data_IF_688778569743
#
_entry.id   IF_688778569743
#
_cell.length_a   1.000
_cell.length_b   1.000
_cell.length_c   1.000
_cell.angle_alpha   90.00
_cell.angle_beta   90.00
_cell.angle_gamma   90.00
#
_symmetry.space_group_name_H-M   'P 1'
#
loop_
_entity.id
_entity.type
_entity.pdbx_description
1 polymer ?
#
# COMPACT_ATOMS: atom_id res chain seq x y z
N UNK A 1 -12.91 -12.09 19.72
CA UNK A 1 -13.37 -12.56 18.94
C UNK A 1 -15.07 -12.14 18.32
N UNK A 2 -16.04 -11.64 19.82
CA UNK A 2 -17.16 -11.59 19.55
C UNK A 2 -17.03 -9.82 18.74
N UNK A 3 -16.23 -9.31 18.75
CA UNK A 3 -16.71 -8.18 17.39
C UNK A 3 -16.65 -8.42 16.52
N UNK A 4 -15.30 -9.00 16.26
CA UNK A 4 -15.65 -9.32 14.62
C UNK A 4 -16.41 -10.30 14.26
N UNK A 5 -17.20 -11.34 14.85
CA UNK A 5 -19.02 -11.98 14.67
C UNK A 5 -19.58 -11.38 14.05
N UNK A 6 -19.83 -10.62 14.75
CA UNK A 6 -20.91 -9.29 14.99
C UNK A 6 -20.81 -8.10 13.68
N UNK A 7 -19.42 -7.97 13.61
CA UNK A 7 -19.18 -7.35 12.13
C UNK A 7 -19.63 -8.04 10.94
N UNK A 8 -19.01 -9.34 10.56
CA UNK A 8 -19.12 -10.47 9.33
C UNK A 8 -20.83 -10.90 9.61
N UNK A 9 -21.56 -10.81 10.26
CA UNK A 9 -22.75 -11.19 10.77
C UNK A 9 -23.61 -10.08 10.39
N UNK A 10 -22.97 -8.58 9.99
CA UNK A 10 -23.55 -7.70 8.92
C UNK A 10 -23.25 -7.47 7.43
N UNK A 11 -21.78 -8.43 7.20
CA UNK A 11 -21.86 -8.53 5.76
C UNK A 11 -22.61 -10.04 5.34
N UNK A 12 -23.57 -10.63 6.10
CA UNK A 12 -23.92 -11.90 5.58
C UNK A 12 -25.17 -11.67 4.45
N UNK A 13 -25.74 -10.40 4.09
CA UNK A 13 -26.53 -9.89 3.15
C UNK A 13 -25.78 -9.85 2.15
N UNK A 14 -24.46 -9.32 1.96
CA UNK A 14 -23.58 -9.18 1.10
C UNK A 14 -22.56 -10.33 0.59
N UNK A 15 -23.18 -11.65 0.86
CA UNK A 15 -22.26 -12.61 1.36
C UNK A 15 -22.42 -13.19 -0.54
N UNK A 16 -23.57 -13.30 -1.25
CA UNK A 16 -23.42 -13.84 -2.95
C UNK A 16 -22.90 -12.97 -3.57
N UNK A 17 -22.80 -11.57 -3.17
CA UNK A 17 -21.81 -10.71 -4.33
C UNK A 17 -20.30 -10.63 -3.99
N UNK A 18 -19.80 -10.48 -2.49
CA UNK A 18 -18.93 -10.85 -2.27
C UNK A 18 -17.94 -12.31 -2.65
N UNK A 19 -18.98 -13.50 -2.74
CA UNK A 19 -18.50 -14.81 -3.12
C UNK A 19 -18.33 -14.92 -4.48
N UNK A 20 -19.35 -14.22 -5.10
CA UNK A 20 -19.04 -14.09 -6.75
C UNK A 20 -18.19 -13.21 -7.67
N UNK A 21 -17.85 -12.42 -6.35
CA UNK A 21 -16.84 -11.53 -6.80
C UNK A 21 -15.26 -12.05 -6.33
N UNK A 22 -15.03 -12.55 -5.53
CA UNK A 22 -13.69 -13.63 -5.04
C UNK A 22 -14.20 -14.36 -6.51
N UNK A 23 -14.86 -15.10 -7.03
CA UNK A 23 -14.75 -16.18 -8.54
C UNK A 23 -13.73 -15.69 -8.99
N UNK A 24 -14.48 -14.43 -9.74
CA UNK A 24 -14.11 -13.60 -10.61
C UNK A 24 -12.52 -13.31 -10.64
N UNK A 25 -12.30 -12.73 -9.19
CA UNK A 25 -11.33 -12.16 -8.55
C UNK A 25 -10.05 -13.21 -8.80
N UNK A 26 -10.65 -14.56 -8.49
CA UNK A 26 -9.74 -15.78 -8.38
C UNK A 26 -9.35 -15.86 -10.10
N UNK A 27 -10.13 -15.95 -11.17
CA UNK A 27 -10.19 -15.94 -12.02
C UNK A 27 -8.98 -15.01 -13.28
N UNK A 28 -9.16 -13.69 -13.05
CA UNK A 28 -8.50 -12.54 -13.16
C UNK A 28 -7.27 -12.60 -12.67
N UNK A 29 -6.98 -13.25 -11.40
CA UNK A 29 -5.39 -13.32 -11.13
C UNK A 29 -4.73 -14.84 -11.67
N UNK A 30 -5.79 -15.63 -11.84
CA UNK A 30 -4.99 -16.44 -12.56
C UNK A 30 -4.79 -16.53 -13.94
N UNK A 31 -5.43 -15.59 -14.91
CA UNK A 31 -5.24 -15.40 -16.20
C UNK A 31 -4.26 -14.07 -16.11
N UNK A 32 -3.84 -13.26 -15.09
CA UNK A 32 -2.32 -13.01 -15.13
C UNK A 32 -1.22 -13.29 -14.87
N UNK A 33 -1.62 -14.42 -14.46
CA UNK A 33 -0.37 -15.57 -14.15
C UNK A 33 -0.12 -16.59 -15.19
N UNK A 34 -0.95 -16.21 -16.37
CA UNK A 34 -1.18 -16.78 -17.83
C UNK A 34 -0.33 -15.89 -18.80
N UNK A 35 0.08 -14.65 -18.25
CA UNK A 35 0.80 -13.54 -19.22
C UNK A 35 2.04 -13.74 -19.79
N UNK A 36 3.36 -13.75 -18.52
CA UNK A 36 4.40 -14.68 -18.66
C UNK A 36 4.48 -15.90 -19.32
N UNK A 37 3.81 -16.55 -18.83
CA UNK A 37 3.83 -17.93 -19.63
C UNK A 37 3.77 -17.87 -21.21
N UNK A 38 2.52 -17.51 -21.40
CA UNK A 38 2.47 -16.93 -22.75
C UNK A 38 3.45 -15.89 -23.42
N UNK A 39 4.01 -14.94 -23.15
CA UNK A 39 5.37 -14.21 -23.44
C UNK A 39 6.19 -15.52 -23.69
N UNK A 40 6.63 -15.84 -22.75
CA UNK A 40 7.72 -17.25 -23.11
C UNK A 40 7.55 -17.75 -24.43
N UNK A 41 6.14 -18.61 -24.60
CA UNK A 41 5.73 -19.22 -25.39
C UNK A 41 5.83 -18.84 -27.05
N UNK A 42 5.46 -17.78 -26.64
CA UNK A 42 5.57 -16.26 -28.19
C UNK A 42 6.96 -16.63 -28.23
N UNK A 43 7.74 -16.28 -27.55
CA UNK A 43 9.27 -16.03 -27.85
C UNK A 43 9.43 -17.01 -28.38
N UNK A 44 9.46 -17.90 -27.87
CA UNK A 44 9.59 -19.59 -27.88
C UNK A 44 9.49 -19.85 -29.49
N UNK A 45 8.16 -19.86 -30.00
CA UNK A 45 7.63 -19.89 -31.32
C UNK A 45 8.33 -18.98 -31.95
N UNK A 46 8.49 -18.03 -31.65
CA UNK A 46 8.93 -16.82 -33.08
C UNK A 46 10.66 -17.08 -33.30
N UNK A 47 11.24 -17.10 -32.03
CA UNK A 47 12.70 -17.36 -32.07
C UNK A 47 13.27 -18.83 -32.60
N UNK A 48 12.18 -20.03 -32.57
CA UNK A 48 13.07 -21.10 -32.50
C UNK A 48 11.85 -21.72 -33.61
N UNK A 49 10.66 -22.02 -34.09
CA UNK A 49 10.11 -22.41 -34.78
C UNK A 49 9.76 -22.00 -36.05
N UNK A 50 9.43 -20.42 -35.95
CA UNK A 50 9.71 -19.52 -37.22
C UNK A 50 7.98 -19.88 -38.28
N UNK A 51 6.96 -20.70 -37.26
CA UNK A 51 5.57 -20.94 -38.09
C UNK A 51 4.67 -19.72 -37.77
N UNK A 52 3.81 -19.31 -39.15
CA UNK A 52 3.19 -17.91 -39.25
C UNK A 52 2.19 -18.51 -38.54
N UNK A 53 1.49 -19.72 -38.94
CA UNK A 53 0.53 -20.66 -38.78
C UNK A 53 0.32 -20.57 -37.15
N UNK A 54 1.42 -21.21 -36.36
CA UNK A 54 1.44 -21.28 -34.69
C UNK A 54 1.77 -19.89 -34.55
N UNK A 55 1.98 -18.97 -34.82
CA UNK A 55 1.96 -17.26 -34.68
C UNK A 55 0.97 -17.02 -34.33
N UNK A 56 0.24 -17.20 -35.43
CA UNK A 56 -1.50 -16.97 -35.43
C UNK A 56 -2.90 -16.87 -33.96
N UNK A 57 -2.20 -18.64 -34.42
CA UNK A 57 -2.90 -19.31 -33.00
C UNK A 57 -2.60 -18.82 -31.69
N UNK A 58 -1.68 -18.53 -31.29
CA UNK A 58 -0.84 -17.82 -30.00
C UNK A 58 -1.00 -17.25 -29.83
N UNK A 59 -1.20 -15.48 -31.08
CA UNK A 59 -2.20 -14.44 -30.90
C UNK A 59 -3.50 -14.76 -30.62
N UNK A 60 -3.86 -14.98 -31.67
CA UNK A 60 -5.77 -15.32 -30.80
C UNK A 60 -5.90 -15.66 -29.60
N UNK A 61 -5.00 -16.99 -28.92
CA UNK A 61 -5.26 -17.47 -27.34
C UNK A 61 -4.68 -16.17 -26.59
N UNK A 62 -3.61 -15.09 -27.11
CA UNK A 62 -3.40 -13.97 -26.34
C UNK A 62 -4.30 -13.31 -26.35
N UNK A 63 -4.70 -12.94 -27.32
CA UNK A 63 -6.12 -11.79 -27.52
C UNK A 63 -7.78 -12.32 -26.47
N UNK A 64 -7.71 -13.44 -26.89
CA UNK A 64 -8.73 -14.60 -25.93
C UNK A 64 -8.58 -13.90 -24.04
N UNK A 65 -7.50 -14.51 -24.03
CA UNK A 65 -6.77 -14.32 -22.41
C UNK A 65 -7.02 -13.09 -21.71
N UNK A 66 -6.69 -11.70 -22.27
CA UNK A 66 -6.91 -10.78 -22.22
C UNK A 66 -8.52 -10.17 -22.57
N UNK A 67 -8.68 -10.31 -23.18
CA UNK A 67 -10.43 -10.46 -23.39
C UNK A 67 -11.27 -11.00 -21.91
N UNK A 68 -10.80 -12.22 -21.42
CA UNK A 68 -11.36 -12.99 -20.55
C UNK A 68 -11.07 -12.34 -19.33
N UNK A 69 -9.48 -11.64 -19.22
CA UNK A 69 -9.21 -10.91 -17.97
C UNK A 69 -9.75 -9.70 -17.97
N UNK A 70 -9.80 -9.10 -18.87
CA UNK A 70 -11.11 -8.04 -19.05
C UNK A 70 -11.75 -7.62 -18.38
N UNK A 71 -13.19 -8.60 -18.99
CA UNK A 71 -14.68 -8.95 -18.22
C UNK A 71 -14.54 -9.54 -16.81
N UNK A 72 -13.68 -10.18 -16.50
CA UNK A 72 -13.33 -11.03 -15.34
C UNK A 72 -12.84 -9.68 -14.03
N UNK A 73 -11.78 -9.30 -14.68
CA UNK A 73 -11.59 -8.48 -14.25
C UNK A 73 -12.30 -7.08 -13.44
N UNK A 74 -13.14 -6.17 -14.78
CA UNK A 74 -14.14 -5.86 -14.49
C UNK A 74 -15.37 -5.87 -13.50
N UNK A 75 -15.50 -7.12 -13.48
CA UNK A 75 -16.72 -7.72 -13.28
C UNK A 75 -16.53 -8.30 -11.76
N UNK A 76 -15.34 -8.61 -11.25
CA UNK A 76 -14.73 -8.71 -9.86
C UNK A 76 -14.71 -6.99 -9.62
N UNK A 77 -13.87 -5.87 -9.97
CA UNK A 77 -14.39 -4.73 -9.50
C UNK A 77 -15.43 -4.27 -9.32
N UNK A 78 -16.33 -4.21 -10.39
CA UNK A 78 -17.47 -3.69 -10.64
C UNK A 78 -18.55 -4.30 -8.56
N UNK A 79 -18.60 -5.57 -8.89
CA UNK A 79 -19.22 -6.09 -7.59
C UNK A 79 -18.27 -5.82 -5.82
N UNK A 80 -17.59 -5.65 -6.22
CA UNK A 80 -16.80 -5.32 -4.70
C UNK A 80 -16.94 -3.74 -4.80
N UNK A 81 -16.75 -3.32 -5.49
CA UNK A 81 -16.98 -1.35 -5.06
C UNK A 81 -18.47 -1.41 -4.85
N UNK A 82 -19.30 -1.86 -5.64
CA UNK A 82 -20.63 -1.55 -6.21
C UNK A 82 -21.16 -2.35 -4.27
N UNK A 83 -20.70 -3.56 -3.88
CA UNK A 83 -21.33 -4.04 -2.84
C UNK A 83 -20.11 -3.26 -1.26
N UNK A 84 -18.79 -2.51 -1.60
CA UNK A 84 -18.38 -1.67 -0.55
C UNK A 84 -19.27 -0.57 -0.53
N UNK A 85 -19.66 -0.07 -1.34
CA UNK A 85 -20.78 1.67 -1.70
C UNK A 85 -22.10 1.13 -0.78
N UNK A 86 -22.30 0.15 -0.88
CA UNK A 86 -23.77 -0.39 -0.37
C UNK A 86 -24.00 -0.64 1.30
N UNK A 87 -22.71 -1.67 1.34
CA UNK A 87 -22.28 -1.66 3.08
C UNK A 87 -22.11 -0.08 3.46
N UNK A 88 -21.31 0.74 3.22
CA UNK A 88 -21.37 2.05 3.62
C UNK A 88 -22.58 2.77 3.80
N UNK A 89 -23.39 2.65 3.10
CA UNK A 89 -24.75 3.13 3.13
C UNK A 89 -25.88 2.74 4.06
N UNK A 90 -25.74 1.27 4.03
CA UNK A 90 -26.27 0.71 5.08
C UNK A 90 -25.66 0.61 7.01
N UNK A 91 -24.53 1.03 6.65
CA UNK A 91 -24.07 1.48 8.51
C UNK A 91 -23.86 2.32 8.54
N UNK A 92 -24.06 3.83 8.22
CA UNK A 92 -24.54 5.23 7.55
C UNK A 92 -25.89 5.31 8.45
N UNK A 93 -26.81 4.12 7.77
CA UNK A 93 -28.19 4.25 8.15
C UNK A 93 -28.75 3.70 9.26
N UNK A 94 -27.93 2.63 9.73
CA UNK A 94 -28.14 2.00 10.98
C UNK A 94 -27.77 2.75 12.07
N UNK A 95 -26.00 3.43 12.20
CA UNK A 95 -25.71 4.60 12.93
C UNK A 95 -26.14 5.69 13.27
N UNK A 96 -26.57 6.02 11.96
CA UNK A 96 -27.77 7.54 12.09
C UNK A 96 -29.07 7.14 12.71
N UNK A 97 -29.71 6.24 12.43
CA UNK A 97 -30.77 5.20 13.25
C UNK A 97 -30.25 5.06 14.96
N UNK A 98 -29.10 4.82 15.49
CA UNK A 98 -29.49 4.82 17.05
C UNK A 98 -28.98 6.05 17.28
N UNK A 99 -27.97 6.40 16.67
CA UNK A 99 -28.08 8.06 17.29
C UNK A 99 -29.25 8.83 17.88
N UNK A 100 -30.38 8.71 17.10
CA UNK A 100 -31.68 9.22 17.33
C UNK A 100 -32.61 8.71 18.52
N UNK A 101 -31.60 7.11 18.56
CA UNK A 101 -32.22 6.71 20.08
C UNK A 101 -31.59 7.31 21.43
N UNK A 102 -30.19 7.83 21.39
CA UNK A 102 -29.81 8.03 22.12
C UNK A 102 -30.21 9.75 23.02
N UNK A 103 -29.13 9.45 24.42
CA UNK A 103 -30.13 10.64 25.34
C UNK A 103 -29.27 11.72 25.16
N UNK A 104 -29.47 12.76 25.52
CA UNK A 104 -29.26 14.22 25.57
C UNK A 104 -28.18 14.20 26.00
N UNK A 105 -27.67 13.51 27.44
CA UNK A 105 -26.33 13.35 28.17
C UNK A 105 -25.37 12.58 26.99
N UNK A 106 -25.76 12.18 26.49
CA UNK A 106 -24.70 11.89 25.20
C UNK A 106 -24.16 13.03 24.51
N UNK A 107 -25.11 13.25 23.83
CA UNK A 107 -24.73 14.60 22.99
C UNK A 107 -23.87 15.92 24.18
N UNK A 108 -24.72 16.00 25.19
CA UNK A 108 -23.88 17.03 26.05
C UNK A 108 -22.23 16.60 26.24
N UNK A 109 -22.19 15.59 26.53
CA UNK A 109 -20.63 14.81 26.69
C UNK A 109 -19.25 14.83 25.32
N UNK A 110 -20.31 14.90 24.03
CA UNK A 110 -19.16 14.51 22.93
C UNK A 110 -19.53 16.08 22.18
N UNK A 111 -18.52 16.44 21.35
CA UNK A 111 -18.14 17.57 20.57
C UNK A 111 -19.12 17.16 18.86
N UNK A 112 -19.85 17.53 18.62
CA UNK A 112 -20.41 17.47 17.14
C UNK A 112 -19.28 17.23 16.45
N UNK A 113 -18.61 17.50 16.23
CA UNK A 113 -17.12 17.32 15.27
C UNK A 113 -17.07 16.10 15.39
N UNK A 114 -16.69 15.27 16.69
CA UNK A 114 -16.38 14.09 17.14
C UNK A 114 -17.09 12.98 15.88
N UNK A 115 -18.40 13.52 16.66
CA UNK A 115 -19.48 12.47 15.96
C UNK A 115 -19.70 12.59 14.73
N UNK A 116 -19.17 13.46 13.84
CA UNK A 116 -19.48 13.63 12.44
C UNK A 116 -18.13 13.10 11.93
N UNK A 117 -17.03 13.27 12.49
CA UNK A 117 -15.97 12.66 12.52
C UNK A 117 -15.68 11.07 12.16
N UNK A 118 -16.69 10.26 13.44
CA UNK A 118 -16.67 9.03 13.66
C UNK A 118 -17.40 8.72 12.63
N UNK A 119 -18.68 9.23 12.61
CA UNK A 119 -19.87 8.61 11.17
C UNK A 119 -19.11 8.56 9.79
N UNK A 120 -18.36 9.54 9.35
CA UNK A 120 -17.34 9.64 8.23
C UNK A 120 -15.91 8.98 8.05
N UNK A 121 -14.95 9.02 8.75
CA UNK A 121 -13.91 8.58 8.88
C UNK A 121 -13.86 7.45 9.51
N UNK A 122 -14.27 6.85 10.47
CA UNK A 122 -13.89 5.50 11.39
C UNK A 122 -14.96 4.50 10.58
N UNK A 123 -16.08 4.79 10.29
CA UNK A 123 -16.41 4.00 9.24
C UNK A 123 -16.70 3.55 8.29
N UNK A 124 -15.98 4.28 7.37
CA UNK A 124 -15.09 4.12 6.01
C UNK A 124 -13.77 3.40 6.04
N UNK A 125 -12.72 3.87 7.19
CA UNK A 125 -11.70 2.67 7.74
C UNK A 125 -12.30 1.59 8.49
N UNK A 126 -13.53 1.13 8.47
CA UNK A 126 -13.61 0.07 8.76
C UNK A 126 -13.89 -1.03 8.19
N UNK A 127 -14.89 -0.29 6.91
CA UNK A 127 -15.38 -0.62 5.59
C UNK A 127 -14.07 -1.44 5.06
N UNK A 128 -13.05 -0.54 4.63
CA UNK A 128 -11.87 -0.63 4.09
C UNK A 128 -11.37 -2.07 4.40
N UNK A 129 -11.07 -2.33 5.62
CA UNK A 129 -10.51 -3.17 6.42
C UNK A 129 -11.34 -4.67 6.15
N UNK A 130 -12.73 -4.53 6.01
CA UNK A 130 -13.82 -5.84 5.81
C UNK A 130 -13.82 -6.17 4.25
N UNK A 131 -13.75 -5.52 3.27
CA UNK A 131 -13.95 -5.45 2.00
C UNK A 131 -13.03 -5.61 1.21
N UNK A 132 -11.97 -4.97 1.15
CA UNK A 132 -10.51 -4.59 0.51
C UNK A 132 -9.69 -4.84 1.11
N UNK A 133 -9.60 -4.84 1.84
CA UNK A 133 -7.93 -5.60 2.20
C UNK A 133 -7.77 -6.75 2.37
N UNK A 134 -9.42 -7.89 2.70
CA UNK A 134 -9.55 -9.28 2.20
C UNK A 134 -9.36 -9.33 0.85
N UNK A 135 -10.04 -8.80 0.55
CA UNK A 135 -9.83 -9.17 -1.37
C UNK A 135 -8.92 -8.84 -2.20
N UNK A 136 -7.95 -7.81 -1.58
CA UNK A 136 -6.46 -7.61 -2.45
C UNK A 136 -5.64 -8.50 -1.51
N UNK A 137 -5.90 -8.75 0.13
CA UNK A 137 -5.17 -10.13 0.32
C UNK A 137 -5.52 -11.60 -0.65
N UNK A 138 -6.50 -11.62 -0.99
CA UNK A 138 -6.86 -13.00 -1.60
C UNK A 138 -6.07 -13.34 -2.51
N UNK A 139 -6.36 -11.35 -3.71
CA UNK A 139 -5.68 -11.73 -4.81
C UNK A 139 -4.39 -12.12 -4.75
N UNK A 140 -3.20 -11.14 -3.89
CA UNK A 140 -1.95 -11.45 -3.71
C UNK A 140 -1.65 -12.33 -3.48
N UNK A 141 -2.50 -13.07 -2.63
CA UNK A 141 -2.13 -14.58 -2.19
C UNK A 141 -1.87 -15.79 -3.24
N UNK A 142 -3.14 -15.51 -4.40
CA UNK A 142 -3.49 -16.12 -5.42
C UNK A 142 -2.21 -16.09 -5.82
N UNK A 143 -1.77 -14.75 -6.11
CA UNK A 143 -0.78 -14.63 -7.52
C UNK A 143 0.80 -15.21 -6.68
N UNK A 144 0.74 -14.48 -5.45
CA UNK A 144 2.13 -15.20 -4.97
C UNK A 144 2.17 -16.71 -5.17
N UNK A 145 1.43 -17.15 -4.34
CA UNK A 145 1.56 -18.67 -4.35
C UNK A 145 1.30 -19.30 -6.10
N UNK A 146 0.23 -18.84 -7.05
CA UNK A 146 0.45 -19.00 -8.09
C UNK A 146 1.90 -19.20 -8.93
N UNK A 147 2.08 -18.04 -8.88
CA UNK A 147 3.59 -17.31 -8.99
C UNK A 147 4.36 -18.28 -8.65
N UNK A 148 4.81 -18.60 -7.41
CA UNK A 148 5.60 -19.53 -6.94
C UNK A 148 5.70 -21.39 -7.73
N UNK A 149 4.66 -21.32 -7.66
CA UNK A 149 4.26 -22.44 -8.69
C UNK A 149 4.61 -22.91 -9.87
N UNK A 150 4.21 -22.09 -10.89
CA UNK A 150 4.22 -21.69 -12.20
C UNK A 150 6.18 -21.71 -12.30
N UNK A 151 6.75 -21.06 -11.45
CA UNK A 151 8.07 -20.73 -11.61
C UNK A 151 8.98 -22.18 -10.81
N UNK A 152 8.48 -22.58 -9.88
CA UNK A 152 9.25 -23.81 -9.57
C UNK A 152 9.05 -25.02 -11.21
N UNK A 153 8.00 -25.00 -11.28
CA UNK A 153 7.47 -25.46 -12.15
C UNK A 153 8.01 -25.66 -14.11
N UNK A 154 8.58 -24.73 -13.86
CA UNK A 154 9.29 -24.23 -14.74
C UNK A 154 10.77 -24.66 -15.06
N UNK A 155 11.33 -23.77 -13.98
CA UNK A 155 12.80 -24.33 -13.77
C UNK A 155 13.15 -24.11 -11.84
N UNK A 156 12.91 -25.15 -11.73
CA UNK A 156 13.27 -25.52 -9.87
C UNK A 156 14.47 -25.35 -9.67
N UNK A 157 15.85 -24.73 -10.70
CA UNK A 157 17.05 -24.72 -9.79
C UNK A 157 17.27 -23.43 -9.51
N UNK A 158 16.79 -22.39 -10.89
CA UNK A 158 16.46 -20.86 -11.24
C UNK A 158 15.58 -20.66 -10.15
N UNK A 159 14.64 -21.08 -9.94
CA UNK A 159 13.57 -20.95 -8.28
C UNK A 159 14.38 -20.90 -7.57
N UNK A 160 15.24 -22.34 -6.70
CA UNK A 160 15.70 -22.11 -5.94
C UNK A 160 16.94 -21.08 -5.54
N UNK A 161 17.41 -20.60 -6.47
CA UNK A 161 18.22 -19.33 -6.21
C UNK A 161 17.98 -18.38 -6.07
N UNK A 162 16.66 -17.80 -7.00
CA UNK A 162 15.70 -16.56 -6.30
C UNK A 162 15.47 -16.84 -4.96
N UNK A 163 14.58 -17.89 -4.41
CA UNK A 163 13.69 -18.22 -3.91
C UNK A 163 15.34 -18.04 -2.08
N UNK A 164 16.24 -18.48 -2.01
CA UNK A 164 16.95 -18.21 -1.18
C UNK A 164 18.18 -16.87 -1.35
N UNK A 165 18.06 -16.23 -2.53
CA UNK A 165 18.12 -14.39 -2.28
C UNK A 165 17.47 -13.57 -2.07
N UNK A 166 15.96 -13.80 -2.94
CA UNK A 166 15.15 -13.26 -2.16
C UNK A 166 15.19 -12.66 -0.54
N UNK A 167 15.10 -13.37 0.61
CA UNK A 167 15.20 -12.77 1.81
C UNK A 167 16.57 -12.48 2.21
N UNK A 168 17.88 -12.62 1.54
CA UNK A 168 18.50 -11.87 1.72
C UNK A 168 18.81 -10.56 1.24
N UNK A 169 17.81 -10.69 0.01
CA UNK A 169 17.46 -8.76 -0.76
C UNK A 169 16.78 -8.33 0.65
N UNK A 170 15.44 -8.96 0.94
CA UNK A 170 14.44 -8.35 1.97
C UNK A 170 14.96 -8.11 2.85
N UNK A 171 15.98 -8.66 4.12
CA UNK A 171 16.34 -8.42 4.83
C UNK A 171 17.40 -7.37 4.75
N UNK A 172 18.51 -6.85 4.03
CA UNK A 172 19.32 -5.96 3.61
C UNK A 172 18.46 -4.77 3.51
N UNK A 173 17.11 -4.72 2.70
CA UNK A 173 16.12 -4.06 2.49
C UNK A 173 15.66 -3.60 3.63
N UNK A 174 15.07 -4.11 4.83
CA UNK A 174 14.30 -4.08 6.02
C UNK A 174 15.15 -3.25 6.78
N UNK A 175 17.14 -3.80 6.65
CA UNK A 175 17.66 -3.17 7.84
C UNK A 175 18.35 -1.60 7.45
N UNK A 176 18.62 -1.38 5.98
CA UNK A 176 18.23 -0.27 4.98
C UNK A 176 16.77 0.57 5.72
N UNK A 177 15.82 0.02 5.60
CA UNK A 177 14.57 0.89 5.31
C UNK A 177 14.73 1.60 7.09
N UNK A 178 14.90 0.23 7.90
CA UNK A 178 14.97 0.78 9.06
C UNK A 178 15.86 2.11 9.89
N UNK A 179 17.34 2.18 8.79
CA UNK A 179 18.43 2.94 9.17
C UNK A 179 17.47 4.06 8.91
N UNK A 180 16.77 4.39 7.17
CA UNK A 180 16.19 5.40 6.88
C UNK A 180 15.24 6.26 7.43
N UNK A 181 14.67 5.18 8.20
CA UNK A 181 13.07 5.98 8.90
C UNK A 181 13.76 6.58 10.28
N UNK A 182 14.94 6.10 11.24
CA UNK A 182 15.63 6.74 12.17
C UNK A 182 15.90 7.76 11.49
N UNK A 183 16.65 8.25 10.62
CA UNK A 183 17.25 9.42 10.08
C UNK A 183 16.21 10.44 9.90
N UNK A 184 14.94 9.77 9.08
CA UNK A 184 13.86 10.74 8.73
C UNK A 184 12.92 10.94 10.01
N UNK A 185 12.32 10.44 11.03
CA UNK A 185 12.22 10.74 12.36
C UNK A 185 13.75 11.73 13.01
N UNK A 186 14.77 11.78 12.85
CA UNK A 186 15.73 12.82 13.86
C UNK A 186 15.62 14.09 12.98
N UNK A 187 15.63 13.86 11.12
CA UNK A 187 15.41 14.96 10.94
C UNK A 187 14.06 15.77 11.02
N UNK A 188 13.03 15.14 11.69
CA UNK A 188 11.32 15.59 11.98
C UNK A 188 11.84 16.81 12.94
N UNK A 189 12.32 15.97 14.14
CA UNK A 189 12.45 16.79 15.57
C UNK A 189 13.95 17.37 15.18
N UNK A 190 14.75 17.53 14.89
CA UNK A 190 15.34 18.69 14.55
C UNK A 190 14.72 20.01 13.99
N UNK A 191 14.34 19.35 13.02
CA UNK A 191 13.35 20.57 12.84
C UNK A 191 12.15 21.61 12.92
N UNK A 192 11.55 20.51 14.09
CA UNK A 192 10.31 20.71 15.15
C UNK A 192 11.01 21.30 15.97
N UNK A 193 12.19 21.54 16.28
CA UNK A 193 13.58 22.23 17.49
C UNK A 193 13.64 23.52 16.41
N UNK A 194 13.97 23.82 15.39
CA UNK A 194 14.19 24.74 14.70
C UNK A 194 12.67 25.83 14.48
N UNK A 195 11.63 24.83 14.23
CA UNK A 195 10.26 25.67 13.86
C UNK A 195 10.19 26.23 15.54
N UNK A 196 10.47 25.53 16.68
CA UNK A 196 10.51 26.29 18.25
C UNK A 196 11.10 27.57 18.41
N UNK A 197 11.98 27.26 17.96
CA UNK A 197 13.13 28.66 18.06
C UNK A 197 12.40 30.00 17.32
N UNK A 198 11.56 29.53 16.36
CA UNK A 198 11.23 30.73 15.30
C UNK A 198 10.16 30.85 15.86
N UNK A 199 8.97 29.92 16.30
CA UNK A 199 7.85 30.60 17.36
C UNK A 199 8.30 31.44 18.27
N UNK A 200 9.16 30.64 19.38
CA UNK A 200 9.85 31.84 20.35
C UNK A 200 10.10 33.20 19.62
N UNK A 201 10.94 33.12 18.28
CA UNK A 201 11.34 34.02 18.11
C UNK A 201 10.39 35.63 18.02
N UNK A 202 9.28 35.23 17.21
CA UNK A 202 8.45 35.71 16.56
C UNK A 202 7.21 35.88 17.62
N UNK A 203 7.11 35.57 18.59
CA UNK A 203 6.30 35.43 19.19
C UNK A 203 6.64 36.79 20.38
N UNK A 204 7.92 36.85 20.75
CA UNK A 204 8.39 37.51 21.97
C UNK A 204 9.51 38.77 21.16
N UNK A 205 9.55 39.17 19.98
CA UNK A 205 10.02 39.72 18.98
C UNK A 205 10.44 40.93 19.54
N UNK A 206 9.67 41.35 20.31
CA UNK A 206 9.45 42.92 21.31
C UNK A 206 10.74 42.61 22.69
N UNK A 207 10.66 41.85 23.07
CA UNK A 207 11.79 41.35 23.60
C UNK A 207 13.24 41.09 23.41
N UNK A 208 12.79 40.56 22.17
CA UNK A 208 14.81 40.11 21.17
C UNK A 208 14.73 41.67 21.37
N UNK A 209 14.17 42.41 20.29
CA UNK A 209 14.41 43.72 19.82
C UNK A 209 14.77 45.25 20.79
N UNK A 210 14.41 44.73 22.15
CA UNK A 210 14.51 45.53 23.29
C UNK A 210 15.81 45.25 23.76
N UNK A 211 16.21 44.11 24.28
CA UNK A 211 17.45 43.67 24.21
C UNK A 211 18.74 43.74 23.53
N UNK A 212 18.46 44.10 21.97
CA UNK A 212 19.75 43.95 21.25
C UNK A 212 19.77 42.64 21.22
N UNK A 213 19.61 41.60 20.90
CA UNK A 213 19.68 40.10 20.79
C UNK A 213 19.62 39.59 19.41
N UNK A 214 19.13 40.34 18.77
CA UNK A 214 18.68 39.64 17.22
C UNK A 214 19.64 38.76 16.57
N UNK A 215 21.26 39.09 16.73
CA UNK A 215 21.86 38.47 15.96
C UNK A 215 22.48 37.03 16.50
N UNK A 216 22.30 37.03 17.89
CA UNK A 216 22.10 35.72 19.41
C UNK A 216 21.16 34.86 19.01
N UNK A 217 19.88 35.46 18.35
CA UNK A 217 18.83 34.64 18.37
C UNK A 217 19.14 34.19 16.75
N UNK A 218 19.86 34.57 15.74
CA UNK A 218 19.71 34.49 13.93
C UNK A 218 20.91 33.03 14.41
N UNK A 219 21.95 33.37 15.16
CA UNK A 219 22.83 32.33 15.23
C UNK A 219 22.05 30.70 15.69
N UNK A 220 21.39 31.03 16.74
CA UNK A 220 20.75 30.12 17.35
C UNK A 220 19.82 29.21 16.62
N UNK A 221 18.44 30.06 15.69
CA UNK A 221 18.45 29.55 14.61
C UNK A 221 19.03 28.92 13.60
N UNK A 222 20.27 29.34 13.26
CA UNK A 222 21.18 28.88 12.09
C UNK A 222 21.92 27.65 12.64
N UNK A 223 21.98 27.27 13.91
CA UNK A 223 22.83 26.24 14.60
C UNK A 223 21.68 24.91 14.46
N UNK A 224 20.36 25.34 14.99
CA UNK A 224 19.21 24.22 14.65
C UNK A 224 18.92 23.95 13.24
N UNK A 225 18.86 24.96 12.51
CA UNK A 225 18.89 24.44 10.68
C UNK A 225 19.80 23.37 10.35
N UNK A 226 21.46 24.07 10.49
CA UNK A 226 22.34 23.42 10.32
C UNK A 226 22.74 21.85 10.87
N UNK A 227 21.69 21.77 12.35
CA UNK A 227 21.70 20.28 12.76
C UNK A 227 20.67 19.55 12.07
N UNK A 228 19.56 19.88 11.53
CA UNK A 228 18.75 19.32 10.59
C UNK A 228 19.51 18.91 9.35
N UNK A 229 20.39 19.86 8.54
CA UNK A 229 20.88 19.77 7.48
C UNK A 229 21.96 18.36 7.63
N UNK A 230 22.81 18.07 8.83
CA UNK A 230 23.43 17.18 9.03
C UNK A 230 23.19 15.64 9.44
N UNK A 231 21.53 15.70 9.77
CA UNK A 231 20.80 14.09 9.81
C UNK A 231 20.33 14.18 8.46
N UNK A 232 19.62 15.15 7.51
CA UNK A 232 19.75 15.20 6.06
C UNK A 232 20.57 14.71 5.55
N UNK A 233 21.90 15.11 5.33
CA UNK A 233 22.99 14.75 4.98
C UNK A 233 23.77 13.40 4.81
N UNK A 234 23.61 12.65 6.33
CA UNK A 234 23.53 11.26 6.48
C UNK A 234 22.83 10.42 6.06
N UNK A 235 21.23 10.96 5.95
CA UNK A 235 20.01 10.32 5.05
C UNK A 235 20.66 9.92 3.70
N UNK A 236 20.96 11.23 3.42
CA UNK A 236 20.91 11.33 1.93
C UNK A 236 22.26 10.00 1.37
N UNK A 237 23.35 10.43 2.17
CA UNK A 237 24.38 9.25 1.58
C UNK A 237 24.08 7.64 1.90
N UNK A 238 23.16 7.66 2.71
CA UNK A 238 23.10 5.96 2.98
C UNK A 238 21.28 5.99 2.07
N UNK A 239 20.77 6.85 1.46
CA UNK A 239 19.89 6.22 0.31
C UNK A 239 20.27 6.66 -0.86
N UNK A 240 21.75 7.11 -1.12
CA UNK A 240 22.10 7.14 -2.07
C UNK A 240 23.10 5.56 -2.84
N UNK A 241 23.30 5.29 -1.84
CA UNK A 241 24.08 3.75 -1.53
C UNK A 241 22.94 2.80 -2.09
N UNK A 242 22.16 2.94 -1.68
CA UNK A 242 20.44 1.91 -1.52
C UNK A 242 20.33 1.48 -3.06
N UNK A 243 20.02 2.06 -3.82
CA UNK A 243 19.53 1.87 -4.93
C UNK A 243 20.75 1.11 -6.21
N UNK A 244 21.68 1.84 -6.09
CA UNK A 244 23.03 0.98 -6.70
C UNK A 244 23.40 -0.38 -6.00
N UNK A 245 23.46 -0.60 -4.67
CA UNK A 245 23.86 -1.73 -4.36
C UNK A 245 22.53 -2.64 -4.81
N UNK A 246 21.06 -2.40 -4.62
CA UNK A 246 19.80 -3.57 -4.82
C UNK A 246 19.88 -3.62 -5.94
N UNK A 247 20.68 -2.58 -7.23
CA UNK A 247 20.98 -3.55 -8.59
C UNK A 247 21.88 -3.97 -8.97
N UNK A 248 23.34 -3.98 -7.83
CA UNK A 248 24.50 -4.66 -7.68
C UNK A 248 24.06 -6.73 -7.98
N UNK A 249 23.38 -6.27 -6.58
CA UNK A 249 22.78 -7.51 -6.17
C UNK A 249 22.23 -8.69 -6.91
N UNK A 250 20.79 -7.95 -7.99
CA UNK A 250 19.85 -7.95 -8.97
C UNK A 250 20.78 -8.40 -9.80
N UNK A 251 21.87 -7.40 -10.56
CA UNK A 251 22.67 -7.92 -11.89
C UNK A 251 23.62 -9.40 -11.49
N UNK A 252 24.03 -9.62 -10.02
CA UNK A 252 24.82 -11.15 -9.69
C UNK A 252 23.53 -12.01 -9.92
N UNK A 253 22.20 -11.85 -9.58
CA UNK A 253 21.40 -13.31 -9.64
C UNK A 253 20.99 -13.36 -11.28
N UNK A 254 21.45 -12.49 -12.70
CA UNK A 254 20.71 -12.44 -13.74
C UNK A 254 21.91 -13.71 -14.41
N UNK A 255 23.08 -13.77 -14.18
CA UNK A 255 24.03 -14.80 -14.73
C UNK A 255 24.25 -15.81 -13.91
#
# INVERSE_FOLDING_TARGET
>A
MEKYKRLLRLLLPYKTALITGSVFLAVASLTNLAVPLLIKDLVDVVMVKKDLSMLNNIAINIGLLFFLQLICSTAHNYLFDLTEKRIITDFRKKIFEHLQTLSLSFFAKRRTGEIMSRMTNDVSTLENLITDIPATMLQQSIRLLGGILIIIYMNWKLTFMILVLAPILVLFAKTFGKRLKRLSTEIQDKLATSTTVLEENISNVQVVKSFVRSGLETERFSDAVEDSFQSAKKRVIISSFFGPMIGFLAFTTSH
#
